data_IF_605975480117
#
_entry.id   IF_605975480117
#
_cell.length_a   1.000
_cell.length_b   1.000
_cell.length_c   1.000
_cell.angle_alpha   90.00
_cell.angle_beta   90.00
_cell.angle_gamma   90.00
#
_symmetry.space_group_name_H-M   'P 1'
#
loop_
_entity.id
_entity.type
_entity.pdbx_description
1 polymer ?
#
# COMPACT_ATOMS: atom_id res chain seq x y z
N UNK A 1 -18.79 6.94 -9.92
CA UNK A 1 -18.76 5.23 -9.93
C UNK A 1 -17.15 5.06 -9.03
N UNK A 2 -16.08 5.69 -10.22
CA UNK A 2 -14.79 5.18 -10.03
C UNK A 2 -14.37 5.81 -8.57
N UNK A 3 -15.09 7.40 -7.81
CA UNK A 3 -14.77 7.39 -6.87
C UNK A 3 -15.32 6.81 -5.66
N UNK A 4 -16.68 6.51 -5.84
CA UNK A 4 -17.19 5.54 -4.76
C UNK A 4 -15.94 4.10 -4.46
N UNK A 5 -15.49 3.67 -5.55
CA UNK A 5 -14.51 2.51 -5.56
C UNK A 5 -13.18 2.75 -4.80
N UNK A 6 -12.66 4.00 -5.32
CA UNK A 6 -11.28 4.50 -4.28
C UNK A 6 -11.69 4.73 -2.73
N UNK A 7 -13.09 5.19 -2.31
CA UNK A 7 -13.38 5.27 -0.96
C UNK A 7 -13.66 4.20 -0.43
N UNK A 8 -14.15 3.01 -1.04
CA UNK A 8 -14.15 1.36 -0.68
C UNK A 8 -13.09 1.33 -0.40
N UNK A 9 -11.88 0.97 -1.23
CA UNK A 9 -10.34 0.94 -1.31
C UNK A 9 -9.67 1.51 -0.15
N UNK A 10 -9.65 2.58 0.47
CA UNK A 10 -9.48 3.55 1.28
C UNK A 10 -9.85 2.84 2.79
N UNK A 11 -11.11 3.19 2.60
CA UNK A 11 -11.58 2.29 4.05
C UNK A 11 -11.44 0.92 4.58
N UNK A 12 -11.20 -0.03 3.53
CA UNK A 12 -10.84 -1.62 3.87
C UNK A 12 -8.65 -1.27 4.12
N UNK A 13 -8.15 -0.71 3.05
CA UNK A 13 -6.95 -0.57 4.40
C UNK A 13 -7.09 0.49 5.27
N UNK A 14 -7.42 1.41 5.34
CA UNK A 14 -7.66 2.18 7.03
C UNK A 14 -8.13 1.51 7.79
N UNK A 15 -9.54 -0.07 7.34
CA UNK A 15 -9.48 -0.80 8.74
C UNK A 15 -8.25 -2.14 9.18
N UNK A 16 -7.80 -2.06 7.53
CA UNK A 16 -6.24 -3.00 7.68
C UNK A 16 -5.36 -2.45 9.09
N UNK A 17 -4.97 -1.15 8.44
CA UNK A 17 -3.87 -0.16 9.29
C UNK A 17 -4.42 -0.14 10.60
N UNK A 18 -5.70 -0.17 11.30
CA UNK A 18 -6.11 -0.12 12.75
C UNK A 18 -6.60 -1.49 13.09
N UNK A 19 -6.25 -2.37 11.91
CA UNK A 19 -6.32 -3.78 12.80
C UNK A 19 -5.32 -4.14 13.25
N UNK A 20 -4.01 -3.82 12.60
CA UNK A 20 -2.16 -3.75 13.24
C UNK A 20 -2.01 -2.90 14.33
N UNK A 21 -2.64 -1.75 14.20
CA UNK A 21 -2.34 -1.21 15.74
C UNK A 21 -3.24 -1.77 16.90
N UNK A 22 -4.63 -2.09 16.75
CA UNK A 22 -5.33 -2.26 17.61
C UNK A 22 -4.59 -4.05 17.66
N UNK A 23 -3.90 -5.14 17.30
CA UNK A 23 -3.28 -5.89 17.87
C UNK A 23 -1.89 -5.56 18.30
N UNK A 24 -1.21 -4.58 17.70
CA UNK A 24 0.05 -4.28 18.87
C UNK A 24 0.12 -3.73 19.94
N UNK A 25 -1.62 -3.11 19.87
CA UNK A 25 -1.65 -2.36 21.94
C UNK A 25 -2.37 -3.27 22.03
N UNK A 26 -3.16 -4.71 21.88
CA UNK A 26 -3.10 -5.33 22.49
C UNK A 26 -2.20 -6.62 23.26
N UNK A 27 -0.90 -7.14 22.40
CA UNK A 27 0.34 -7.67 22.73
C UNK A 27 0.58 -6.79 23.71
N UNK A 28 0.79 -5.63 23.36
CA UNK A 28 1.29 -4.58 24.29
C UNK A 28 1.04 -4.69 25.82
N UNK A 29 -0.65 -4.73 26.02
CA UNK A 29 -1.50 -4.69 26.98
C UNK A 29 -1.27 -5.68 27.86
N UNK A 30 -1.28 -6.92 26.94
CA UNK A 30 -0.82 -8.65 28.23
C UNK A 30 0.64 -8.17 28.57
N UNK A 31 1.60 -7.35 27.67
CA UNK A 31 2.98 -7.72 28.42
C UNK A 31 3.00 -6.63 29.70
N UNK A 32 1.97 -5.75 29.70
CA UNK A 32 2.33 -4.83 30.75
C UNK A 32 1.31 -5.11 32.20
N UNK A 33 0.28 -6.60 31.51
CA UNK A 33 -0.03 -7.18 32.99
C UNK A 33 0.58 -8.19 33.35
N UNK A 34 1.79 -8.69 32.97
CA UNK A 34 2.55 -9.35 33.54
C UNK A 34 3.70 -8.93 34.61
N UNK A 35 3.26 -7.35 34.92
CA UNK A 35 3.98 -6.25 35.42
C UNK A 35 5.49 -6.69 35.94
N UNK A 36 6.24 -7.17 34.15
CA UNK A 36 7.85 -7.25 34.38
C UNK A 36 8.75 -6.69 33.57
N UNK A 37 9.35 -5.80 33.97
CA UNK A 37 9.45 -4.51 33.44
C UNK A 37 10.91 -5.25 32.41
N UNK A 38 11.95 -5.91 32.23
CA UNK A 38 12.33 -6.30 31.42
C UNK A 38 12.00 -7.10 30.00
N UNK A 39 10.49 -7.51 30.51
CA UNK A 39 9.86 -8.33 29.50
C UNK A 39 9.28 -6.81 28.76
N UNK A 40 8.74 -6.17 29.30
CA UNK A 40 8.14 -4.48 28.59
C UNK A 40 9.57 -3.88 27.45
N UNK A 41 10.80 -3.80 28.27
CA UNK A 41 11.78 -3.64 27.35
C UNK A 41 11.70 -4.49 26.23
N UNK A 42 11.99 -5.67 26.61
CA UNK A 42 12.00 -6.73 25.17
C UNK A 42 11.02 -6.46 24.54
N UNK A 43 10.07 -6.45 24.69
CA UNK A 43 8.94 -6.25 23.33
C UNK A 43 8.37 -4.99 22.99
N UNK A 44 9.14 -4.09 22.98
CA UNK A 44 9.22 -2.71 22.39
C UNK A 44 9.31 -2.43 20.70
N UNK A 45 10.77 -3.72 20.62
CA UNK A 45 10.64 -3.84 19.12
C UNK A 45 9.46 -4.30 18.59
N UNK A 46 9.41 -5.59 19.32
CA UNK A 46 8.44 -6.11 18.66
C UNK A 46 6.95 -5.85 18.48
N UNK A 47 6.45 -5.17 19.65
CA UNK A 47 5.45 -4.10 19.68
C UNK A 47 5.25 -3.17 18.14
N UNK A 48 6.22 -2.55 18.27
CA UNK A 48 6.58 -1.31 17.31
C UNK A 48 6.66 -2.19 16.22
N UNK A 49 7.25 -3.09 15.30
CA UNK A 49 7.26 -4.69 14.21
C UNK A 49 5.60 -4.35 13.57
N UNK A 50 4.85 -4.92 14.81
CA UNK A 50 3.83 -5.05 14.45
C UNK A 50 2.50 -3.67 14.36
N UNK A 51 2.83 -3.10 14.95
CA UNK A 51 2.59 -1.84 14.59
C UNK A 51 2.81 -0.71 13.03
N UNK A 52 4.25 -1.13 13.09
CA UNK A 52 4.77 -0.96 11.85
C UNK A 52 3.71 -0.37 10.26
N UNK A 53 3.29 -1.31 9.57
CA UNK A 53 2.43 -1.51 9.19
C UNK A 53 1.16 -0.45 8.96
N UNK A 54 0.66 -0.38 10.16
CA UNK A 54 -0.45 0.69 10.57
C UNK A 54 0.20 2.04 10.59
N UNK A 55 1.34 2.19 10.91
CA UNK A 55 1.90 3.36 11.26
C UNK A 55 2.46 3.82 9.76
N UNK A 56 2.75 2.94 8.78
CA UNK A 56 3.55 3.55 7.73
C UNK A 56 1.79 4.73 6.88
N UNK A 57 0.62 3.77 6.75
CA UNK A 57 -0.16 3.72 6.16
C UNK A 57 -0.65 5.35 7.02
N UNK A 58 -0.90 5.38 8.12
CA UNK A 58 -1.52 6.86 8.45
C UNK A 58 -0.75 7.94 8.06
N UNK A 59 0.54 7.91 8.28
CA UNK A 59 1.51 8.71 7.87
C UNK A 59 1.81 8.82 6.27
N UNK A 60 1.55 8.24 5.50
CA UNK A 60 1.72 8.36 3.90
C UNK A 60 0.06 8.24 3.18
N UNK A 61 -1.21 8.59 4.41
CA UNK A 61 -2.72 8.13 3.84
C UNK A 61 -2.87 9.84 3.32
N UNK A 62 -2.18 11.05 4.32
CA UNK A 62 -2.92 12.55 3.98
C UNK A 62 -2.02 12.95 2.56
N UNK A 63 -0.70 12.41 2.20
CA UNK A 63 -0.16 12.61 0.53
C UNK A 63 -1.09 11.67 -0.41
N UNK A 64 -1.68 10.37 -0.03
CA UNK A 64 -2.41 9.41 -0.97
C UNK A 64 -4.03 10.42 -0.95
N UNK A 65 -4.32 11.09 -0.13
CA UNK A 65 -5.84 11.64 -0.34
C UNK A 65 -5.40 12.71 -1.24
N UNK A 66 -4.20 13.49 -1.16
CA UNK A 66 -3.94 14.58 -2.28
C UNK A 66 -3.73 13.68 -3.55
N UNK A 67 -3.09 13.05 -3.37
CA UNK A 67 -2.81 12.48 -5.29
C UNK A 67 -3.91 12.43 -5.67
N UNK A 68 -4.98 11.65 -5.05
CA UNK A 68 -6.50 10.91 -5.51
C UNK A 68 -7.34 12.48 -5.95
N UNK A 69 -7.03 13.09 -4.99
CA UNK A 69 -7.73 14.66 -5.01
C UNK A 69 -7.05 15.41 -6.00
N UNK A 70 -6.14 15.67 -5.99
CA UNK A 70 -5.52 16.39 -7.15
C UNK A 70 -5.59 15.58 -8.91
N UNK A 71 -5.21 14.33 -8.82
CA UNK A 71 -5.05 13.81 -10.17
C UNK A 71 -6.51 12.67 -10.33
N UNK A 72 -6.95 12.85 -11.52
CA UNK A 72 -8.61 12.00 -12.08
C UNK A 72 -7.76 10.73 -12.01
N UNK A 73 -8.07 9.51 -11.58
CA UNK A 73 -8.50 8.49 -11.96
C UNK A 73 -8.33 7.56 -13.06
N UNK A 74 -7.15 7.29 -14.08
CA UNK A 74 -7.01 6.51 -15.05
C UNK A 74 -6.81 5.22 -15.60
N UNK A 75 -7.60 4.43 -16.17
CA UNK A 75 -7.02 3.24 -16.73
C UNK A 75 -5.82 2.96 -17.63
N UNK A 76 -5.16 2.45 -16.99
CA UNK A 76 -3.95 2.23 -17.47
C UNK A 76 -3.21 0.73 -17.77
N UNK A 77 -2.86 0.23 -19.05
CA UNK A 77 -2.16 -1.57 -19.62
C UNK A 77 -1.20 -0.77 -18.67
N UNK A 78 -0.62 -2.56 -17.73
CA UNK A 78 0.17 -2.75 -17.46
C UNK A 78 0.65 -3.92 -17.47
N UNK A 79 2.22 -4.63 -17.05
CA UNK A 79 2.83 -5.44 -17.01
C UNK A 79 3.50 -6.03 -16.26
N UNK A 80 3.95 -6.68 -15.60
CA UNK A 80 4.80 -7.14 -14.87
C UNK A 80 6.53 -6.97 -15.67
N UNK A 81 7.21 -6.30 -15.13
CA UNK A 81 8.84 -6.69 -15.17
C UNK A 81 9.03 -7.58 -15.16
N UNK A 82 10.06 -8.68 -15.65
CA UNK A 82 10.57 -9.68 -15.78
C UNK A 82 11.56 -9.72 -14.97
N UNK A 83 12.32 -10.35 -13.77
CA UNK A 83 13.68 -10.17 -13.17
C UNK A 83 13.26 -9.19 -12.29
N UNK A 84 12.46 -8.15 -12.48
CA UNK A 84 12.65 -6.58 -11.10
C UNK A 84 11.93 -7.32 -10.14
N UNK A 85 12.03 -7.99 -9.25
CA UNK A 85 10.98 -8.79 -8.68
C UNK A 85 12.37 -8.62 -7.24
N UNK A 86 11.48 -7.86 -6.19
CA UNK A 86 12.13 -7.62 -4.66
C UNK A 86 11.08 -8.19 -3.87
N UNK A 87 10.93 -9.05 -3.10
CA UNK A 87 9.73 -9.61 -2.12
C UNK A 87 8.55 -9.05 -2.59
N UNK A 88 7.57 -8.56 -1.50
CA UNK A 88 6.42 -7.53 -1.61
C UNK A 88 6.13 -6.34 -3.02
N UNK A 89 7.61 -5.75 -3.73
CA UNK A 89 7.00 -5.06 -4.36
C UNK A 89 7.38 -5.25 -5.56
N UNK A 90 6.28 -4.91 -6.61
CA UNK A 90 5.85 -5.14 -8.32
C UNK A 90 6.45 -3.95 -8.74
N UNK A 91 7.40 -4.19 -9.82
CA UNK A 91 7.67 -3.19 -10.98
C UNK A 91 6.70 -3.82 -12.45
N UNK A 92 5.84 -2.68 -12.73
CA UNK A 92 4.98 -2.66 -13.75
C UNK A 92 5.20 -1.80 -15.01
N UNK A 93 5.35 -2.08 -16.09
CA UNK A 93 6.08 -1.14 -17.01
C UNK A 93 3.92 -1.04 -17.80
N UNK A 94 3.74 0.44 -17.53
CA UNK A 94 2.91 0.92 -18.42
C UNK A 94 3.00 1.27 -20.01
N UNK A 95 1.97 0.57 -20.46
CA UNK A 95 1.97 0.79 -21.89
C UNK A 95 1.91 2.21 -22.43
N UNK A 96 3.19 2.73 -23.23
CA UNK A 96 3.11 4.16 -23.81
C UNK A 96 4.11 5.20 -22.40
N UNK A 97 4.59 4.48 -21.86
CA UNK A 97 5.87 4.78 -20.51
C UNK A 97 7.21 4.60 -20.78
N UNK A 98 8.42 5.09 -20.75
CA UNK A 98 9.67 4.25 -20.59
C UNK A 98 9.58 4.31 -19.11
N UNK A 99 9.35 4.50 -18.18
CA UNK A 99 9.47 4.06 -16.60
C UNK A 99 8.96 3.32 -16.25
N UNK A 100 9.35 2.25 -15.57
CA UNK A 100 8.83 1.62 -14.47
C UNK A 100 8.07 2.24 -13.05
N UNK A 101 6.64 1.42 -12.91
CA UNK A 101 6.03 1.84 -11.81
C UNK A 101 6.64 0.92 -10.79
N UNK A 102 7.04 1.42 -9.85
CA UNK A 102 7.27 0.76 -8.49
C UNK A 102 6.28 0.65 -7.20
N UNK A 103 5.23 -0.79 -7.16
CA UNK A 103 4.59 -0.61 -6.33
C UNK A 103 5.14 -1.25 -4.94
N UNK A 104 5.47 -0.62 -3.69
CA UNK A 104 5.98 -1.55 -2.97
C UNK A 104 5.43 -2.53 -1.95
N UNK A 105 3.73 -2.73 -2.09
CA UNK A 105 3.18 -4.14 -0.55
C UNK A 105 1.87 -4.21 -1.91
N UNK A 106 2.14 -5.09 -3.22
CA UNK A 106 1.08 -5.10 -4.26
C UNK A 106 0.55 -6.51 -3.70
N UNK A 107 -0.67 -6.78 -2.82
CA UNK A 107 -1.03 -8.35 -2.17
C UNK A 107 -0.85 -9.29 -3.92
N UNK A 108 -0.41 -10.60 -3.27
CA UNK A 108 -0.61 -11.63 -4.39
C UNK A 108 -1.64 -11.82 -5.22
N UNK A 109 -2.91 -11.68 -4.48
CA UNK A 109 -4.66 -11.62 -5.09
C UNK A 109 -4.59 -10.52 -6.34
N UNK A 110 -3.65 -9.03 -5.66
CA UNK A 110 -4.05 -8.34 -6.81
C UNK A 110 -3.24 -8.37 -8.16
N UNK A 111 -1.58 -8.82 -7.80
CA UNK A 111 -1.22 -9.05 -8.63
C UNK A 111 -1.61 -10.58 -9.97
N UNK A 112 -2.57 -11.51 -9.16
CA UNK A 112 -3.17 -12.22 -10.10
C UNK A 112 -4.42 -11.30 -11.03
N UNK A 113 -5.08 -10.85 -10.52
CA UNK A 113 -5.86 -9.58 -11.35
C UNK A 113 -4.85 -9.21 -12.01
N UNK A 114 -4.10 -8.50 -12.02
CA UNK A 114 -3.31 -7.55 -12.39
C UNK A 114 -2.52 -8.60 -13.68
N UNK A 115 -2.09 -9.93 -13.36
CA UNK A 115 -1.51 -10.69 -14.54
C UNK A 115 -2.53 -11.38 -16.02
N UNK A 116 -3.59 -11.40 -15.21
CA UNK A 116 -5.03 -11.84 -16.24
C UNK A 116 -5.64 -10.34 -16.78
N UNK A 117 -5.84 -9.24 -16.26
CA UNK A 117 -6.17 -8.11 -16.51
C UNK A 117 -5.54 -7.36 -17.54
N UNK A 118 -4.15 -7.63 -16.82
CA UNK A 118 -3.45 -6.13 -17.79
C UNK A 118 -3.83 -4.78 -17.43
N UNK A 119 -4.73 -4.41 -16.63
CA UNK A 119 -4.71 -3.32 -16.37
C UNK A 119 -4.60 -2.86 -15.12
N UNK A 120 -4.60 -1.76 -14.62
CA UNK A 120 -4.38 -1.13 -12.93
C UNK A 120 -4.90 0.54 -13.21
N UNK A 121 -5.60 1.02 -12.18
CA UNK A 121 -6.09 2.08 -12.19
C UNK A 121 -4.85 2.87 -11.23
N UNK A 122 -4.63 3.84 -11.75
CA UNK A 122 -3.64 4.87 -11.24
C UNK A 122 -4.25 6.59 -11.75
N UNK A 123 -3.33 7.23 -10.07
CA UNK A 123 -3.96 8.86 -9.75
C UNK A 123 -2.46 9.28 -9.82
N UNK A 124 -2.28 10.41 -10.78
CA UNK A 124 -0.29 10.81 -10.76
C UNK A 124 -0.36 10.71 -12.09
N UNK A 125 1.44 10.63 -12.05
CA UNK A 125 2.18 10.92 -11.53
C UNK A 125 2.31 12.49 -11.17
N UNK A 126 2.68 12.71 -9.75
CA UNK A 126 2.87 13.86 -9.20
C UNK A 126 4.44 14.63 -9.85
N UNK A 127 4.53 15.98 -9.46
CA UNK A 127 6.22 16.20 -10.13
C UNK A 127 7.12 15.35 -9.42
N UNK A 128 6.84 14.76 -8.20
CA UNK A 128 8.03 13.83 -7.54
C UNK A 128 8.06 12.70 -7.57
N UNK A 129 7.63 12.01 -8.90
CA UNK A 129 7.17 10.86 -9.14
C UNK A 129 5.85 9.87 -8.52
N UNK A 130 5.03 10.61 -7.75
CA UNK A 130 5.05 10.05 -6.80
C UNK A 130 3.32 9.52 -7.40
N UNK A 131 2.42 8.27 -7.14
CA UNK A 131 1.50 8.02 -7.62
C UNK A 131 0.51 7.05 -6.98
N UNK A 132 -0.17 7.04 -6.96
CA UNK A 132 -1.51 5.83 -6.72
C UNK A 132 -2.07 4.83 -7.47
N UNK A 133 -1.85 3.43 -6.76
CA UNK A 133 -2.25 2.58 -7.76
C UNK A 133 -3.33 1.85 -7.15
N UNK A 134 -4.76 1.09 -7.80
CA UNK A 134 -5.65 0.49 -7.09
C UNK A 134 -5.85 -0.79 -8.41
N UNK A 135 -6.40 -1.38 -8.04
CA UNK A 135 -7.28 -2.63 -9.30
C UNK A 135 -9.18 -2.47 -8.84
N UNK A 136 -9.61 -2.62 -10.40
CA UNK A 136 -11.10 -3.12 -10.40
C UNK A 136 -10.70 -4.60 -9.89
N UNK A 137 -11.85 -4.55 -9.17
CA UNK A 137 -12.39 -5.99 -8.65
C UNK A 137 -11.49 -6.46 -7.24
N UNK A 138 -10.85 -6.23 -6.80
CA UNK A 138 -10.11 -6.44 -5.44
C UNK A 138 -10.02 -4.85 -5.22
N UNK A 139 -10.43 -4.66 -3.49
CA UNK A 139 -10.43 -3.54 -3.00
C UNK A 139 -9.08 -3.39 -2.18
N UNK A 140 -8.06 -2.83 -2.54
CA UNK A 140 -6.53 -2.45 -2.62
C UNK A 140 -6.01 -1.18 -2.93
N UNK A 141 -5.42 -0.42 -2.74
CA UNK A 141 -4.47 0.39 -2.84
C UNK A 141 -3.40 0.51 -2.38
N UNK A 142 -2.54 1.40 -3.25
CA UNK A 142 -1.05 1.72 -2.86
C UNK A 142 -0.58 2.67 -3.33
N UNK A 143 -0.06 3.32 -2.58
CA UNK A 143 1.08 4.44 -2.64
C UNK A 143 2.44 3.89 -3.65
N UNK A 144 2.30 4.19 -4.82
CA UNK A 144 3.65 3.56 -5.98
C UNK A 144 4.78 5.18 -6.00
N UNK A 145 5.63 4.69 -7.11
CA UNK A 145 6.52 5.48 -7.45
C UNK A 145 6.99 5.04 -9.06
N UNK A 146 7.01 6.02 -9.59
CA UNK A 146 7.62 5.96 -10.74
C UNK A 146 9.18 6.11 -10.49
N UNK A 147 9.86 5.08 -11.58
CA UNK A 147 11.24 4.73 -11.22
C UNK A 147 11.89 5.14 -12.85
N UNK A 148 12.85 5.82 -13.21
CA UNK A 148 13.55 5.85 -14.34
C UNK A 148 13.96 4.32 -14.15
N UNK A 149 14.79 3.88 -15.53
CA UNK A 149 15.06 2.34 -16.18
C UNK A 149 16.14 2.09 -15.46
#
# INVERSE_FOLDING_TARGET
MITTWGDTCLARADRRAVGHILFALAVLGVVLWIDWIWLTVLSVPVVLEFAAPGLRHFVQRRGTLQLIERFPWRPVSARFVPGKRIGRQAYLRVDGSENDLRLPEMPERARVLVRHTGRIWVAGPDERGRVVAMTRGLAFLVRGRVVER
#
